data_IF_146921187938
#
_entry.id   IF_146921187938
#
_cell.length_a   1.000
_cell.length_b   1.000
_cell.length_c   1.000
_cell.angle_alpha   90.00
_cell.angle_beta   90.00
_cell.angle_gamma   90.00
#
_symmetry.space_group_name_H-M   'P 1'
#
loop_
_entity.id
_entity.type
_entity.pdbx_description
1 polymer ?
#
# COMPACT_ATOMS: atom_id res chain seq x y z
N UNK A 1 -41.88 -20.73 -15.61
CA UNK A 1 -40.56 -20.15 -16.14
C UNK A 1 -39.67 -21.16 -15.44
N UNK A 2 -38.76 -22.02 -15.67
CA UNK A 2 -37.72 -22.46 -14.95
C UNK A 2 -36.06 -21.80 -15.09
N UNK A 3 -35.87 -20.88 -13.73
CA UNK A 3 -34.77 -20.44 -13.68
C UNK A 3 -33.56 -21.37 -13.20
N UNK A 4 -32.36 -21.54 -13.72
CA UNK A 4 -31.16 -22.40 -13.55
C UNK A 4 -30.36 -21.48 -13.36
N UNK A 5 -30.07 -21.37 -11.86
CA UNK A 5 -29.03 -20.58 -11.57
C UNK A 5 -27.63 -22.04 -12.10
N UNK A 6 -26.31 -21.25 -11.76
CA UNK A 6 -25.18 -22.09 -12.06
C UNK A 6 -24.47 -22.15 -10.57
N UNK A 7 -24.66 -21.21 -9.43
CA UNK A 7 -24.09 -21.16 -8.61
C UNK A 7 -24.10 -22.26 -7.63
N UNK A 8 -23.35 -22.51 -6.67
CA UNK A 8 -23.75 -23.50 -5.49
C UNK A 8 -24.59 -22.66 -4.81
N UNK A 9 -25.29 -23.69 -4.23
CA UNK A 9 -26.25 -23.12 -3.14
C UNK A 9 -25.79 -22.79 -1.59
N UNK A 10 -24.71 -23.38 -1.67
CA UNK A 10 -23.55 -22.99 -0.16
C UNK A 10 -22.81 -22.28 0.27
N UNK A 11 -22.74 -21.47 -1.08
CA UNK A 11 -21.53 -20.72 -1.32
C UNK A 11 -22.85 -19.10 -1.44
N UNK A 12 -24.06 -18.89 -1.56
CA UNK A 12 -24.88 -17.44 -1.96
C UNK A 12 -24.74 -17.12 -0.23
N UNK A 13 -25.04 -15.80 -0.90
CA UNK A 13 -25.34 -14.33 0.39
C UNK A 13 -26.96 -14.24 0.81
N UNK A 14 -27.37 -14.06 1.41
CA UNK A 14 -28.51 -14.02 1.77
C UNK A 14 -28.78 -12.35 1.58
N UNK A 15 -30.08 -12.05 0.75
CA UNK A 15 -30.04 -10.66 0.87
C UNK A 15 -29.99 -9.79 -0.16
N UNK A 16 -29.38 -10.36 -0.90
CA UNK A 16 -28.92 -9.44 -2.10
C UNK A 16 -29.50 -9.27 -3.56
N UNK A 17 -30.75 -10.52 -3.15
CA UNK A 17 -31.65 -10.28 -4.50
C UNK A 17 -32.97 -10.13 -3.92
N UNK A 18 -34.14 -9.61 -4.51
CA UNK A 18 -35.23 -9.51 -4.36
C UNK A 18 -36.47 -9.47 -5.56
N UNK A 19 -37.17 -10.54 -5.57
CA UNK A 19 -38.31 -10.44 -6.60
C UNK A 19 -39.45 -9.44 -5.83
N UNK A 20 -40.03 -8.97 -6.79
CA UNK A 20 -40.54 -7.59 -6.35
C UNK A 20 -41.79 -7.47 -7.42
N UNK A 21 -43.25 -7.67 -7.02
CA UNK A 21 -44.02 -7.65 -8.12
C UNK A 21 -43.78 -6.21 -8.92
N UNK A 22 -44.05 -6.04 -10.23
CA UNK A 22 -43.64 -4.73 -11.12
C UNK A 22 -45.04 -3.68 -10.62
N UNK A 23 -44.51 -2.59 -10.93
CA UNK A 23 -45.57 -1.16 -11.56
C UNK A 23 -46.65 -1.74 -12.03
N UNK A 24 -46.95 -2.64 -13.00
CA UNK A 24 -47.89 -2.76 -14.01
C UNK A 24 -48.86 -4.09 -13.16
N UNK A 25 -48.24 -4.65 -12.45
CA UNK A 25 -48.81 -5.89 -11.45
C UNK A 25 -49.27 -6.84 -12.33
N UNK A 26 -48.12 -7.06 -13.52
CA UNK A 26 -49.01 -8.40 -14.62
C UNK A 26 -47.72 -9.58 -14.01
N UNK A 27 -46.57 -8.51 -13.20
CA UNK A 27 -45.23 -9.48 -13.44
C UNK A 27 -44.52 -9.63 -12.28
N UNK A 28 -43.47 -9.91 -12.25
CA UNK A 28 -42.27 -10.17 -11.05
C UNK A 28 -40.79 -9.05 -11.52
N UNK A 29 -40.37 -8.27 -10.97
CA UNK A 29 -39.10 -8.07 -11.16
C UNK A 29 -38.09 -8.60 -10.22
N UNK A 30 -36.87 -9.27 -10.65
CA UNK A 30 -35.89 -9.29 -9.96
C UNK A 30 -34.79 -8.26 -9.75
N UNK A 31 -34.58 -8.10 -8.52
CA UNK A 31 -33.82 -6.22 -9.05
C UNK A 31 -32.44 -7.23 -7.05
N UNK A 32 -31.59 -6.25 -7.86
CA UNK A 32 -30.31 -6.18 -6.54
C UNK A 32 -30.66 -5.70 -5.67
N UNK A 33 -30.10 -5.68 -4.45
CA UNK A 33 -29.61 -4.86 -3.25
C UNK A 33 -29.32 -3.56 -3.75
N UNK A 34 -29.65 -2.52 -3.43
CA UNK A 34 -28.51 -1.80 -3.41
C UNK A 34 -27.42 -1.18 -2.95
N UNK A 35 -27.29 -2.36 -2.13
CA UNK A 35 -26.09 -2.55 -0.86
C UNK A 35 -25.57 -4.06 -0.97
N UNK A 36 -24.39 -4.48 -1.39
CA UNK A 36 -24.24 -6.11 -1.91
C UNK A 36 -23.18 -6.14 -0.71
N UNK A 37 -23.84 -7.29 0.28
CA UNK A 37 -23.45 -7.78 1.05
C UNK A 37 -22.23 -9.58 0.85
N UNK A 38 -21.26 -9.18 0.86
CA UNK A 38 -20.77 -10.54 0.30
C UNK A 38 -19.84 -11.17 1.03
N UNK A 39 -21.00 -11.35 2.38
CA UNK A 39 -20.34 -12.06 3.61
C UNK A 39 -20.19 -13.61 3.48
N UNK A 40 -18.72 -14.12 3.55
CA UNK A 40 -18.29 -15.11 3.59
C UNK A 40 -18.59 -15.87 4.96
N UNK A 41 -20.30 -16.31 5.17
CA UNK A 41 -20.10 -17.02 6.56
C UNK A 41 -19.55 -18.37 7.10
N UNK A 42 -19.37 -18.97 5.44
CA UNK A 42 -18.63 -20.08 5.69
C UNK A 42 -17.36 -20.72 5.38
N UNK A 43 -16.58 -19.49 5.22
CA UNK A 43 -15.05 -20.25 4.96
C UNK A 43 -14.36 -19.37 6.29
N UNK A 44 -13.89 -19.90 7.32
CA UNK A 44 -12.93 -19.34 8.13
C UNK A 44 -11.53 -20.02 7.89
N UNK A 45 -11.09 -18.37 7.92
CA UNK A 45 -9.29 -19.02 7.36
C UNK A 45 -8.75 -18.23 8.41
N UNK A 46 -8.10 -19.42 8.70
CA UNK A 46 -6.76 -19.18 9.70
C UNK A 46 -5.48 -18.35 9.58
N UNK A 47 -5.25 -17.45 10.14
CA UNK A 47 -3.63 -16.42 10.50
C UNK A 47 -2.94 -17.05 11.70
N UNK A 48 -1.98 -17.56 11.36
CA UNK A 48 -0.91 -17.33 12.38
C UNK A 48 -0.47 -16.24 13.21
N UNK A 49 -0.58 -16.18 14.47
CA UNK A 49 -0.31 -15.09 15.49
C UNK A 49 1.40 -15.23 15.43
N UNK A 50 1.96 -13.88 14.81
CA UNK A 50 2.94 -13.69 14.56
C UNK A 50 3.74 -14.15 16.07
N UNK A 51 5.14 -14.83 15.99
CA UNK A 51 5.92 -15.33 17.75
C UNK A 51 5.41 -16.29 17.95
N UNK A 52 4.21 -17.22 17.47
CA UNK A 52 3.65 -18.24 18.36
C UNK A 52 3.02 -19.32 17.01
N UNK A 53 2.96 -20.45 17.76
CA UNK A 53 2.26 -21.47 16.29
C UNK A 53 0.98 -21.32 16.61
N UNK A 54 0.14 -20.90 16.90
CA UNK A 54 -1.30 -20.28 17.24
C UNK A 54 -1.68 -20.43 15.76
N UNK A 55 -3.05 -20.61 15.70
CA UNK A 55 -3.73 -20.19 14.35
C UNK A 55 -4.71 -20.04 14.86
N UNK A 56 -5.35 -18.71 14.33
CA UNK A 56 -7.12 -18.06 15.00
C UNK A 56 -7.37 -18.13 13.95
N UNK A 57 -8.88 -18.54 14.02
CA UNK A 57 -9.86 -18.19 12.76
C UNK A 57 -10.39 -16.74 12.75
N UNK A 58 -10.64 -16.38 11.37
CA UNK A 58 -10.92 -15.21 11.05
C UNK A 58 -12.26 -15.65 9.82
N UNK A 59 -12.62 -14.27 9.66
CA UNK A 59 -13.50 -13.99 8.70
C UNK A 59 -13.57 -12.77 8.04
N UNK A 60 -14.40 -12.91 6.93
CA UNK A 60 -13.80 -11.89 5.78
C UNK A 60 -15.18 -11.12 5.37
N UNK A 61 -15.54 -10.03 5.56
CA UNK A 61 -17.28 -9.69 5.18
C UNK A 61 -16.61 -8.44 4.02
N UNK A 62 -17.02 -8.65 2.89
CA UNK A 62 -17.00 -7.94 2.01
C UNK A 62 -18.15 -7.14 1.46
N UNK A 63 -17.96 -5.84 1.23
CA UNK A 63 -19.39 -5.04 1.32
C UNK A 63 -19.23 -3.94 0.37
N UNK A 64 -20.12 -3.75 -0.84
CA UNK A 64 -20.34 -2.98 -1.80
C UNK A 64 -21.57 -2.40 -1.82
N UNK A 65 -21.29 -0.81 -1.91
CA UNK A 65 -22.21 -0.12 -1.76
C UNK A 65 -22.45 1.20 -2.70
N UNK A 66 -23.57 2.43 -2.36
CA UNK A 66 -22.94 3.58 -2.60
C UNK A 66 -22.05 4.15 -1.74
N UNK A 67 -21.42 3.95 -1.04
CA UNK A 67 -20.03 4.86 -0.45
C UNK A 67 -18.71 4.10 -1.26
N UNK A 68 -19.15 3.10 -1.72
CA UNK A 68 -17.69 1.91 -2.04
C UNK A 68 -17.72 0.59 -1.85
N UNK A 69 -16.42 0.12 -1.49
CA UNK A 69 -16.36 -1.40 -1.46
C UNK A 69 -15.40 -0.91 -0.46
N UNK A 70 -15.96 -2.22 0.54
CA UNK A 70 -14.89 -2.32 1.79
C UNK A 70 -15.03 -4.14 2.04
N UNK A 71 -14.12 -3.98 2.73
CA UNK A 71 -13.21 -6.03 3.03
C UNK A 71 -12.70 -5.28 4.66
N UNK A 72 -13.76 -5.85 5.66
CA UNK A 72 -13.43 -6.26 6.78
C UNK A 72 -12.96 -7.63 7.53
N UNK A 73 -11.73 -7.59 7.97
CA UNK A 73 -11.45 -8.79 8.43
C UNK A 73 -11.95 -8.75 9.78
N UNK A 74 -12.36 -10.14 10.75
CA UNK A 74 -12.82 -10.13 11.92
C UNK A 74 -12.54 -11.37 12.33
N UNK A 75 -12.40 -11.21 13.89
CA UNK A 75 -11.77 -12.00 14.78
C UNK A 75 -12.68 -12.51 16.01
N UNK A 76 -13.41 -13.53 15.97
CA UNK A 76 -14.62 -14.05 16.90
C UNK A 76 -15.85 -13.20 16.36
N UNK A 77 -16.01 -12.40 15.54
CA UNK A 77 -17.03 -11.84 14.88
C UNK A 77 -16.91 -9.97 15.14
N UNK A 78 -15.58 -9.77 15.73
CA UNK A 78 -15.33 -8.81 16.14
C UNK A 78 -14.19 -7.94 15.05
N UNK A 79 -14.48 -6.81 14.06
CA UNK A 79 -14.00 -6.41 13.23
C UNK A 79 -12.65 -6.40 14.08
N UNK A 80 -11.28 -6.65 13.14
CA UNK A 80 -10.26 -6.70 13.13
C UNK A 80 -9.58 -4.46 12.94
N UNK A 81 -9.23 -4.20 14.24
CA UNK A 81 -8.86 -2.27 14.16
C UNK A 81 -7.86 -1.91 13.30
N UNK A 82 -8.19 -1.18 12.50
CA UNK A 82 -7.35 -0.74 11.56
C UNK A 82 -6.83 -1.56 10.08
N UNK A 83 -7.17 -2.71 10.03
CA UNK A 83 -6.90 -4.00 9.08
C UNK A 83 -8.63 -3.76 7.67
N UNK A 84 -9.63 -2.84 8.33
CA UNK A 84 -10.32 -2.48 7.08
C UNK A 84 -10.01 -2.21 5.72
N UNK A 85 -9.45 -2.92 4.72
CA UNK A 85 -9.49 -2.01 3.37
C UNK A 85 -10.91 -1.26 2.72
N UNK A 86 -11.00 -0.04 2.09
CA UNK A 86 -11.88 0.23 1.67
C UNK A 86 -11.36 1.11 0.58
N UNK A 87 -12.52 1.36 -0.90
CA UNK A 87 -12.01 1.84 -1.71
C UNK A 87 -13.33 2.60 -1.74
N UNK A 88 -13.39 4.08 -1.67
CA UNK A 88 -14.48 5.07 -1.54
C UNK A 88 -14.33 6.24 -2.54
N UNK A 89 -14.95 7.48 -2.02
CA UNK A 89 -14.80 8.78 -2.95
C UNK A 89 -13.59 9.48 -2.59
N UNK A 90 -13.18 8.91 -1.29
CA UNK A 90 -11.99 9.64 -0.40
C UNK A 90 -10.86 9.02 -0.64
N UNK A 91 -11.23 8.01 -1.46
CA UNK A 91 -9.35 7.26 -1.76
C UNK A 91 -9.23 6.06 -1.36
N UNK A 92 -8.21 5.50 -1.69
CA UNK A 92 -7.78 4.23 -1.14
C UNK A 92 -7.73 3.76 0.37
N UNK A 93 -7.72 3.08 1.43
CA UNK A 93 -7.40 2.37 2.03
C UNK A 93 -7.00 1.71 2.49
N UNK A 94 -5.77 1.06 2.80
CA UNK A 94 -4.85 -0.39 2.63
C UNK A 94 -5.16 -1.34 3.41
N UNK A 95 -5.71 -0.71 4.65
CA UNK A 95 -5.97 -1.45 6.35
C UNK A 95 -4.54 -1.83 6.47
N UNK A 96 -3.36 -0.84 6.49
CA UNK A 96 -2.06 -1.60 6.88
C UNK A 96 -1.35 -2.62 6.55
N UNK A 97 -2.06 -2.80 5.18
CA UNK A 97 -1.18 -4.29 4.20
C UNK A 97 -0.01 -3.54 3.46
N UNK A 98 1.09 -4.12 2.97
CA UNK A 98 1.55 -3.28 1.85
C UNK A 98 0.78 -4.10 1.05
N UNK A 99 1.37 -2.44 -0.78
CA UNK A 99 1.04 -2.56 -1.88
C UNK A 99 1.99 -3.30 -2.27
N UNK A 100 1.99 -4.00 -3.04
CA UNK A 100 2.50 -4.75 -3.60
C UNK A 100 2.97 -4.87 -5.19
N UNK A 101 3.99 -5.05 -6.08
CA UNK A 101 3.78 -4.91 -7.38
C UNK A 101 3.89 -3.38 -7.79
N UNK A 102 3.84 -2.68 -7.19
CA UNK A 102 4.07 -0.66 -7.49
C UNK A 102 5.27 -0.97 -8.36
N UNK A 103 5.18 -1.04 -9.71
CA UNK A 103 5.85 -0.18 -10.98
C UNK A 103 6.38 1.11 -10.41
N UNK A 104 7.70 1.16 -11.01
CA UNK A 104 8.30 2.35 -11.01
C UNK A 104 7.68 3.86 -11.11
N UNK A 105 7.18 4.75 -10.51
CA UNK A 105 6.50 6.10 -11.15
C UNK A 105 7.53 6.82 -11.69
N UNK A 106 6.91 7.64 -12.72
CA UNK A 106 7.77 8.29 -14.01
C UNK A 106 6.98 9.76 -13.68
N UNK A 107 5.58 9.95 -13.40
CA UNK A 107 5.07 10.97 -13.26
C UNK A 107 4.91 11.70 -12.02
N UNK A 108 4.68 12.81 -11.68
CA UNK A 108 4.67 13.73 -10.42
C UNK A 108 3.81 13.10 -9.65
N UNK A 109 2.44 12.33 -10.00
CA UNK A 109 1.62 11.86 -9.37
C UNK A 109 1.64 10.65 -9.23
N UNK A 110 2.47 9.51 -9.59
CA UNK A 110 2.79 8.27 -9.43
C UNK A 110 3.16 7.92 -8.16
N UNK A 111 3.00 6.87 -7.75
CA UNK A 111 3.34 6.35 -6.52
C UNK A 111 4.86 5.79 -6.86
N UNK A 112 5.66 6.19 -5.89
CA UNK A 112 7.05 5.57 -5.36
C UNK A 112 6.99 4.60 -4.72
N UNK A 113 8.13 3.41 -5.34
CA UNK A 113 8.30 2.07 -5.15
C UNK A 113 9.74 2.15 -4.10
N UNK A 114 9.91 1.22 -3.14
CA UNK A 114 10.75 1.50 -2.48
C UNK A 114 12.67 1.16 -3.40
N UNK A 115 12.49 0.61 -4.28
CA UNK A 115 13.63 0.83 -4.96
C UNK A 115 14.19 2.04 -5.58
N UNK A 116 12.48 2.78 -5.98
CA UNK A 116 12.96 4.49 -6.43
C UNK A 116 13.61 5.48 -4.94
N UNK A 117 12.93 4.47 -3.42
CA UNK A 117 13.69 5.48 -2.63
C UNK A 117 15.13 4.83 -2.03
N UNK A 118 15.29 3.72 -2.35
CA UNK A 118 17.17 3.48 -2.68
C UNK A 118 17.43 4.31 -3.23
N UNK A 119 17.54 4.28 -4.20
CA UNK A 119 18.37 4.71 -5.52
C UNK A 119 18.38 6.16 -5.01
N UNK A 120 17.37 6.92 -4.43
CA UNK A 120 17.35 8.03 -4.43
C UNK A 120 18.23 9.09 -3.13
N UNK A 121 18.37 7.71 -1.97
CA UNK A 121 19.24 7.63 -0.45
C UNK A 121 20.53 7.77 -1.02
N UNK A 122 20.85 6.78 -1.79
CA UNK A 122 22.17 6.26 -2.12
C UNK A 122 22.66 7.44 -3.02
N UNK A 123 21.90 7.92 -3.72
CA UNK A 123 22.44 9.09 -4.58
C UNK A 123 22.94 10.78 -3.79
N UNK A 124 21.92 10.74 -2.69
CA UNK A 124 22.66 12.09 -1.81
C UNK A 124 23.47 11.47 -0.47
N UNK A 125 23.69 10.09 -0.18
CA UNK A 125 24.82 9.21 0.23
C UNK A 125 26.17 10.08 -0.65
N UNK A 126 26.11 9.45 -1.45
CA UNK A 126 27.39 9.89 -2.68
C UNK A 126 27.50 11.12 -2.44
N UNK A 127 26.35 11.93 -2.40
CA UNK A 127 26.95 13.96 -2.60
C UNK A 127 27.16 14.33 -1.16
N UNK A 128 26.81 13.37 0.26
CA UNK A 128 27.25 13.80 0.92
C UNK A 128 28.58 13.34 1.19
N UNK A 129 29.45 12.11 0.32
CA UNK A 129 30.46 11.91 0.69
C UNK A 129 31.68 12.92 0.42
N UNK A 130 31.46 13.12 -1.23
CA UNK A 130 31.53 14.17 -1.91
C UNK A 130 32.28 15.56 -1.54
N UNK A 131 31.08 16.05 -0.45
CA UNK A 131 31.23 17.02 0.00
C UNK A 131 32.35 17.13 1.72
N UNK A 132 32.28 15.64 2.35
CA UNK A 132 32.67 15.44 3.29
C UNK A 132 34.53 15.70 2.77
N UNK A 133 34.68 14.98 2.04
CA UNK A 133 36.21 14.69 0.95
C UNK A 133 36.41 15.61 0.33
N UNK A 134 35.72 17.01 0.03
CA UNK A 134 36.23 18.19 -0.34
C UNK A 134 36.44 18.96 1.09
N UNK A 135 35.41 18.91 1.89
CA UNK A 135 35.65 19.69 3.13
C UNK A 135 37.17 19.77 4.11
N UNK A 136 37.26 18.27 4.00
CA UNK A 136 38.64 17.28 4.34
C UNK A 136 39.22 17.75 4.06
N UNK A 137 39.61 17.99 2.93
CA UNK A 137 40.77 18.28 1.33
C UNK A 137 41.23 20.15 1.64
N UNK A 138 40.11 20.54 1.58
CA UNK A 138 40.20 21.89 1.73
C UNK A 138 40.77 22.52 3.64
N UNK A 139 39.77 21.41 4.42
CA UNK A 139 40.72 21.71 5.93
C UNK A 139 42.26 21.56 5.79
N UNK A 140 42.74 20.48 5.24
CA UNK A 140 44.00 19.66 5.07
C UNK A 140 45.07 20.95 4.07
N UNK A 141 44.70 21.28 3.84
CA UNK A 141 45.62 23.30 2.57
C UNK A 141 45.97 23.84 3.70
N UNK A 142 47.49 23.91 3.69
CA UNK A 142 47.98 24.78 5.06
C UNK A 142 48.19 26.32 3.85
N UNK A 143 48.29 27.48 4.76
CA UNK A 143 48.69 28.54 3.41
C UNK A 143 50.20 28.32 3.84
N UNK A 144 51.07 28.29 2.56
CA UNK A 144 52.33 28.64 2.46
C UNK A 144 52.95 30.06 2.76
N UNK A 145 54.01 30.44 3.41
CA UNK A 145 54.79 31.30 3.69
C UNK A 145 54.83 32.32 2.24
N UNK A 146 54.28 33.45 2.11
CA UNK A 146 54.88 33.95 0.65
C UNK A 146 56.67 34.03 0.36
N UNK A 147 56.98 33.54 -0.54
CA UNK A 147 58.86 33.53 -0.69
C UNK A 147 58.94 34.49 -1.76
N UNK A 148 59.44 35.55 -1.91
CA UNK A 148 59.71 36.44 -2.94
C UNK A 148 60.38 36.03 -4.01
N UNK A 149 61.64 35.03 -3.46
CA UNK A 149 61.97 34.21 -4.64
C UNK A 149 61.75 32.79 -5.58
N UNK A 150 60.21 32.42 -4.66
CA UNK A 150 59.41 31.31 -5.37
C UNK A 150 58.13 32.12 -5.50
N UNK A 151 57.40 33.14 -6.47
CA UNK A 151 56.46 33.71 -6.18
C UNK A 151 55.20 32.90 -6.72
N UNK A 152 55.25 31.93 -7.13
CA UNK A 152 54.47 30.95 -7.53
C UNK A 152 54.14 29.22 -7.09
N UNK A 153 53.57 29.47 -6.17
CA UNK A 153 53.10 28.06 -4.95
C UNK A 153 51.77 27.26 -5.46
N UNK A 154 52.47 26.26 -5.60
CA UNK A 154 51.17 25.11 -5.91
C UNK A 154 51.08 24.48 -4.75
N UNK A 155 49.36 24.41 -4.15
CA UNK A 155 49.00 23.46 -2.89
C UNK A 155 47.89 22.62 -3.48
N UNK A 156 48.12 21.42 -2.93
CA UNK A 156 46.91 20.19 -3.11
C UNK A 156 46.51 19.22 -2.24
N UNK A 157 45.55 19.04 -1.56
CA UNK A 157 45.42 18.23 -0.67
C UNK A 157 44.35 17.25 -1.08
N UNK A 158 44.24 16.06 -0.56
CA UNK A 158 43.19 14.77 -0.89
C UNK A 158 42.46 14.62 0.29
N UNK A 159 41.08 14.60 0.35
CA UNK A 159 40.45 14.09 0.99
C UNK A 159 39.70 12.85 1.01
N UNK A 160 39.24 11.86 1.78
CA UNK A 160 38.40 10.64 1.56
C UNK A 160 37.38 10.82 3.00
N UNK A 161 36.23 10.74 2.79
CA UNK A 161 35.04 10.89 3.77
C UNK A 161 34.81 9.24 3.68
N UNK A 162 34.39 8.51 4.72
CA UNK A 162 33.65 7.67 5.24
C UNK A 162 32.46 7.38 5.56
#
# INVERSE_FOLDING_TARGET
MNLKGGADVNRLSDNNLAVVKNAAGDGYDIKLAKDLNLKDGSTTYTKTVPGTNTTIPYTVDTKVDGGGITITPSINGQPVPGHTVSLTENGLNNGNNTITNVAPGINGTDAVNVNQLRNAMSSVDGKIADVGAASAAMAGLKPLQYDPLEPTQVLAAVGNYK
#
